data_IF_296803677721
#
_entry.id   IF_296803677721
#
_cell.length_a   1.000
_cell.length_b   1.000
_cell.length_c   1.000
_cell.angle_alpha   90.00
_cell.angle_beta   90.00
_cell.angle_gamma   90.00
#
_symmetry.space_group_name_H-M   'P 1'
#
loop_
_entity.id
_entity.type
_entity.pdbx_description
1 polymer ?
#
# COMPACT_ATOMS: atom_id res chain seq x y z
N UNK A 1 35.87 0.29 -11.34
CA UNK A 1 35.71 1.60 -12.04
C UNK A 1 34.35 1.51 -11.68
N UNK A 2 33.95 3.21 -10.81
CA UNK A 2 32.95 3.86 -10.42
C UNK A 2 32.67 4.79 -11.18
N UNK A 3 31.04 5.01 -10.41
CA UNK A 3 30.14 5.71 -11.23
C UNK A 3 29.86 7.10 -10.21
N UNK A 4 30.17 8.16 -10.35
CA UNK A 4 29.88 9.49 -9.71
C UNK A 4 28.64 10.11 -9.85
N UNK A 5 27.75 10.61 -9.62
CA UNK A 5 27.18 11.51 -8.72
C UNK A 5 26.70 13.00 -8.26
N UNK A 6 26.29 13.81 -9.17
CA UNK A 6 26.36 14.93 -8.65
C UNK A 6 25.17 15.48 -8.80
N UNK A 7 24.24 16.22 -8.06
CA UNK A 7 23.42 17.25 -8.32
C UNK A 7 23.02 18.22 -7.24
N UNK A 8 22.53 19.07 -7.55
CA UNK A 8 22.26 20.11 -6.81
C UNK A 8 21.79 20.36 -5.32
N UNK A 9 21.28 19.08 -4.81
CA UNK A 9 21.26 18.48 -3.73
C UNK A 9 21.29 16.90 -3.05
N UNK A 10 21.71 16.92 -2.34
CA UNK A 10 21.36 15.14 -2.12
C UNK A 10 20.71 14.95 -0.97
N UNK A 11 19.30 13.76 -1.13
CA UNK A 11 18.59 13.19 -0.14
C UNK A 11 19.24 12.27 0.41
N UNK A 12 19.92 11.86 1.33
CA UNK A 12 20.81 10.47 2.10
C UNK A 12 19.84 9.58 2.16
N UNK A 13 17.94 9.96 2.23
CA UNK A 13 17.37 9.03 3.00
C UNK A 13 16.81 9.89 4.01
N UNK A 14 17.83 9.96 4.74
CA UNK A 14 17.23 10.62 6.43
C UNK A 14 17.92 11.88 6.29
N UNK A 15 18.77 12.27 5.16
CA UNK A 15 18.90 13.86 5.58
C UNK A 15 19.12 14.62 4.13
N UNK A 16 18.24 16.14 4.32
CA UNK A 16 18.70 16.47 2.78
C UNK A 16 19.91 17.63 2.91
N UNK A 17 21.21 17.28 2.16
CA UNK A 17 22.59 18.10 2.34
C UNK A 17 22.24 19.25 1.75
N UNK A 18 22.96 20.51 2.15
CA UNK A 18 22.93 21.26 1.13
C UNK A 18 24.65 21.57 0.76
N UNK A 19 25.47 20.79 0.99
CA UNK A 19 26.38 21.04 0.65
C UNK A 19 26.94 20.09 -0.45
N UNK A 20 28.12 20.23 -1.44
CA UNK A 20 28.30 19.91 -2.60
C UNK A 20 28.61 18.31 -2.38
N UNK A 21 27.82 17.68 -2.36
CA UNK A 21 28.10 15.66 -2.08
C UNK A 21 28.39 15.35 -3.55
N UNK A 22 29.16 14.07 -3.35
CA UNK A 22 29.24 13.36 -4.60
C UNK A 22 28.87 11.81 -4.04
N UNK A 23 28.14 11.64 -4.44
CA UNK A 23 27.74 9.62 -4.11
C UNK A 23 28.57 9.35 -5.62
N UNK A 24 29.03 7.98 -4.58
CA UNK A 24 30.24 7.07 -5.56
C UNK A 24 29.33 5.90 -5.34
N UNK A 25 29.51 4.87 -6.22
CA UNK A 25 28.42 3.53 -6.70
C UNK A 25 30.16 2.49 -7.49
N UNK A 26 29.51 1.61 -7.35
CA UNK A 26 30.29 0.40 -8.42
C UNK A 26 29.54 0.50 -9.70
N UNK A 27 29.97 -0.23 -10.48
CA UNK A 27 29.33 -0.98 -11.85
C UNK A 27 27.73 -1.42 -11.50
N UNK A 28 27.61 -1.79 -10.43
CA UNK A 28 26.54 -2.58 -10.23
C UNK A 28 25.57 -2.32 -8.76
N UNK A 29 25.66 -0.47 -9.09
CA UNK A 29 24.96 0.02 -8.04
C UNK A 29 25.13 0.17 -6.57
N UNK A 30 26.02 -0.52 -6.46
CA UNK A 30 26.21 -0.66 -4.79
C UNK A 30 26.60 0.61 -4.33
N UNK A 31 26.48 1.43 -3.31
CA UNK A 31 27.48 2.20 -2.70
C UNK A 31 28.33 2.42 -2.00
N UNK A 32 29.66 3.23 -2.72
CA UNK A 32 30.83 2.77 -1.86
C UNK A 32 30.87 4.13 -0.69
N UNK A 33 30.19 5.33 -1.24
CA UNK A 33 30.35 6.24 -0.06
C UNK A 33 29.85 7.73 -0.85
N UNK A 34 29.46 8.77 -0.05
CA UNK A 34 29.03 9.74 -0.30
C UNK A 34 30.21 10.80 0.43
N UNK A 35 30.61 11.79 -0.37
CA UNK A 35 32.31 12.37 -0.33
C UNK A 35 32.21 14.03 -0.73
N UNK A 36 32.74 14.85 -0.16
CA UNK A 36 33.40 16.27 -0.88
C UNK A 36 33.50 15.89 -2.12
N UNK A 37 33.43 17.25 -2.96
CA UNK A 37 33.49 17.02 -4.51
C UNK A 37 35.02 16.79 -4.84
N UNK A 38 35.65 17.48 -3.68
CA UNK A 38 37.08 17.77 -4.25
C UNK A 38 37.90 16.61 -3.58
N UNK A 39 37.05 15.64 -2.78
CA UNK A 39 37.86 14.39 -3.09
C UNK A 39 37.35 13.40 -3.46
N UNK A 40 36.04 13.65 -4.71
CA UNK A 40 35.66 12.67 -5.25
C UNK A 40 36.44 12.33 -6.62
N UNK A 41 37.50 13.45 -7.17
CA UNK A 41 38.19 13.11 -8.48
C UNK A 41 37.83 13.43 -9.48
N UNK A 42 38.12 12.85 -10.94
CA UNK A 42 37.67 13.13 -12.09
C UNK A 42 36.33 12.19 -12.09
N UNK A 43 35.41 12.64 -13.74
CA UNK A 43 34.67 11.81 -14.09
C UNK A 43 33.08 11.50 -13.13
N UNK A 44 32.81 12.92 -12.76
CA UNK A 44 31.48 13.21 -12.36
C UNK A 44 30.26 13.76 -13.60
N UNK A 45 29.60 12.84 -13.01
CA UNK A 45 27.93 12.73 -13.70
C UNK A 45 27.16 13.99 -12.90
N UNK A 46 26.90 15.46 -13.35
CA UNK A 46 26.36 16.31 -12.73
C UNK A 46 24.54 16.20 -13.30
N UNK A 47 24.12 16.44 -12.12
CA UNK A 47 22.42 16.30 -12.79
C UNK A 47 21.49 17.93 -12.16
N UNK A 48 20.58 18.12 -12.73
CA UNK A 48 20.14 19.63 -11.83
C UNK A 48 18.55 18.68 -11.02
N UNK A 49 18.50 19.28 -9.76
CA UNK A 49 17.57 19.01 -9.16
C UNK A 49 18.38 18.14 -7.66
N UNK A 50 17.57 17.12 -6.81
CA UNK A 50 17.13 16.71 -5.69
C UNK A 50 17.95 15.25 -6.17
N UNK A 51 19.36 14.76 -5.97
CA UNK A 51 19.36 13.18 -6.18
C UNK A 51 19.08 12.30 -4.95
N UNK A 52 18.32 11.34 -4.94
CA UNK A 52 17.32 10.82 -3.80
C UNK A 52 17.62 9.01 -4.18
N UNK A 53 17.59 8.34 -2.87
CA UNK A 53 17.00 7.15 -3.05
C UNK A 53 15.72 6.74 -3.75
N UNK A 54 15.57 5.50 -4.41
CA UNK A 54 14.52 5.08 -5.52
C UNK A 54 13.57 4.98 -4.68
N UNK A 55 12.31 5.31 -5.02
CA UNK A 55 10.91 5.16 -4.28
C UNK A 55 10.27 4.07 -4.19
N UNK A 56 9.59 3.60 -2.47
CA UNK A 56 9.35 2.52 -2.55
C UNK A 56 7.70 3.03 -2.86
N UNK A 57 6.64 2.22 -3.22
CA UNK A 57 5.44 2.12 -3.58
C UNK A 57 5.24 1.20 -2.11
N UNK A 58 4.47 1.45 -1.29
CA UNK A 58 4.22 0.44 -0.51
C UNK A 58 2.69 -0.13 -0.43
N UNK A 59 1.93 0.11 -1.23
CA UNK A 59 0.82 -0.30 -1.75
C UNK A 59 0.26 -0.06 -2.70
N UNK A 60 0.13 -1.11 -3.81
CA UNK A 60 -0.26 -1.08 -5.44
C UNK A 60 -1.43 -2.55 -5.61
N UNK A 61 -2.20 -2.25 -6.25
CA UNK A 61 -2.44 -3.47 -6.71
C UNK A 61 -2.48 -3.46 -8.80
N UNK A 62 -1.06 -3.80 -9.10
CA UNK A 62 -0.64 -4.28 -9.96
C UNK A 62 -1.77 -4.95 -11.13
N UNK A 63 -2.55 -5.77 -10.40
CA UNK A 63 -3.23 -6.62 -11.11
C UNK A 63 -4.69 -5.81 -11.73
N UNK A 64 -4.86 -4.59 -11.02
CA UNK A 64 -5.74 -4.09 -11.51
C UNK A 64 -5.74 -2.46 -12.51
N UNK A 65 -4.35 -2.92 -13.38
CA UNK A 65 -3.60 -1.64 -14.40
C UNK A 65 -4.59 -1.61 -15.29
N UNK A 66 -5.22 -2.84 -15.75
CA UNK A 66 -6.21 -2.35 -16.86
C UNK A 66 -7.62 -1.57 -16.78
N UNK A 67 -7.61 -1.63 -15.07
CA UNK A 67 -9.10 -0.82 -15.37
C UNK A 67 -8.78 0.98 -14.85
N UNK A 68 -7.63 0.99 -15.61
CA UNK A 68 -7.39 2.37 -15.67
C UNK A 68 -8.25 3.29 -16.29
N UNK A 69 -9.20 4.47 -15.56
CA UNK A 69 -10.25 5.44 -16.42
C UNK A 69 -11.64 4.33 -16.40
N UNK A 70 -11.66 3.60 -15.94
CA UNK A 70 -12.63 2.56 -16.16
C UNK A 70 -13.75 3.15 -15.16
N UNK A 71 -13.19 3.37 -14.14
CA UNK A 71 -14.10 3.93 -12.74
C UNK A 71 -14.18 5.22 -12.67
N UNK A 72 -15.82 6.32 -12.85
CA UNK A 72 -15.48 7.64 -12.40
C UNK A 72 -15.05 7.99 -11.05
N UNK A 73 -13.83 8.80 -10.85
CA UNK A 73 -13.75 9.55 -9.48
C UNK A 73 -15.07 9.99 -8.76
N UNK A 74 -15.01 10.31 -7.80
CA UNK A 74 -16.22 10.38 -6.82
C UNK A 74 -17.49 9.84 -6.42
N UNK A 75 -17.31 8.40 -7.04
CA UNK A 75 -18.10 7.44 -6.79
C UNK A 75 -18.47 6.71 -4.97
N UNK A 76 -17.80 7.22 -4.46
CA UNK A 76 -17.75 6.50 -3.06
C UNK A 76 -17.62 5.17 -2.67
N UNK A 77 -16.82 4.72 -1.94
CA UNK A 77 -16.39 2.97 -1.80
C UNK A 77 -17.45 1.74 -2.63
N UNK A 78 -18.53 2.20 -1.85
CA UNK A 78 -19.29 1.13 -2.21
C UNK A 78 -19.60 1.02 -3.69
N UNK A 79 -19.84 1.83 -4.32
CA UNK A 79 -19.98 1.84 -5.87
C UNK A 79 -18.21 1.27 -6.48
N UNK A 80 -17.47 1.67 -6.15
CA UNK A 80 -16.12 1.16 -6.86
C UNK A 80 -15.90 0.30 -6.63
N UNK A 81 -16.23 -0.39 -5.24
CA UNK A 81 -15.82 -2.10 -5.14
C UNK A 81 -16.51 -2.88 -5.86
N UNK A 82 -17.87 -2.17 -6.01
CA UNK A 82 -18.59 -3.12 -6.53
C UNK A 82 -18.57 -2.64 -8.34
N UNK A 83 -18.11 -1.70 -8.38
CA UNK A 83 -17.34 -1.77 -10.31
C UNK A 83 -16.33 -2.38 -10.71
N UNK A 84 -15.24 -2.35 -9.47
CA UNK A 84 -14.00 -3.31 -9.55
C UNK A 84 -14.62 -4.95 -10.00
N UNK A 85 -15.85 -5.42 -9.07
CA UNK A 85 -16.11 -6.92 -9.15
C UNK A 85 -16.96 -7.33 -10.62
N UNK A 86 -17.40 -5.95 -10.82
CA UNK A 86 -18.18 -6.28 -12.11
C UNK A 86 -17.49 -6.08 -13.40
N UNK A 87 -16.14 -5.13 -13.19
CA UNK A 87 -15.54 -5.05 -14.42
C UNK A 87 -13.99 -5.42 -14.76
N UNK A 88 -13.71 -6.46 -13.90
CA UNK A 88 -12.09 -6.15 -13.52
C UNK A 88 -12.01 -7.50 -14.78
N UNK A 89 -12.73 -8.63 -14.79
CA UNK A 89 -12.64 -9.31 -15.54
C UNK A 89 -12.63 -9.30 -17.02
N UNK A 90 -11.69 -9.09 -17.82
CA UNK A 90 -11.60 -8.70 -19.21
C UNK A 90 -10.37 -10.29 -20.29
N UNK A 91 -10.05 -10.16 -20.90
CA UNK A 91 -9.21 -11.06 -21.82
C UNK A 91 -7.42 -11.06 -20.80
N UNK A 92 -7.21 -11.78 -20.73
CA UNK A 92 -5.72 -12.11 -20.18
C UNK A 92 -4.99 -11.36 -20.53
N UNK A 93 -4.58 -11.01 -21.65
CA UNK A 93 -3.53 -10.41 -22.96
C UNK A 93 -3.88 -8.64 -22.66
N UNK A 94 -5.16 -8.73 -21.91
CA UNK A 94 -5.15 -7.20 -21.78
C UNK A 94 -4.28 -6.43 -20.37
N UNK A 95 -4.95 -7.90 -19.45
CA UNK A 95 -4.33 -7.46 -17.95
C UNK A 95 -2.92 -7.61 -18.12
N UNK A 96 -1.93 -8.49 -18.98
CA UNK A 96 -1.33 -9.15 -19.06
C UNK A 96 -0.09 -7.43 -19.58
N UNK A 97 -0.82 -6.82 -20.86
CA UNK A 97 -0.29 -5.66 -21.42
C UNK A 97 -0.37 -4.83 -20.24
N UNK A 98 -0.84 -4.67 -19.40
CA UNK A 98 -1.46 -3.40 -18.66
C UNK A 98 -0.58 -3.37 -17.49
N UNK A 99 -0.44 -4.51 -17.24
CA UNK A 99 0.89 -4.65 -16.03
C UNK A 99 1.69 -4.25 -16.72
N UNK A 100 2.64 -4.67 -18.00
CA UNK A 100 3.85 -4.48 -18.04
C UNK A 100 3.99 -2.97 -18.48
N UNK A 101 2.56 -2.45 -18.81
CA UNK A 101 2.95 -0.84 -18.92
C UNK A 101 2.99 -0.19 -17.85
N UNK A 102 2.41 -0.85 -16.58
CA UNK A 102 2.22 -0.07 -15.55
C UNK A 102 3.46 -0.21 -14.58
N UNK A 103 4.27 -1.42 -14.78
CA UNK A 103 5.60 -1.68 -13.96
C UNK A 103 7.00 -0.53 -15.11
N UNK A 104 6.30 -0.78 -16.12
CA UNK A 104 7.66 0.09 -16.55
C UNK A 104 7.36 2.15 -16.27
N UNK A 105 6.23 2.11 -16.30
CA UNK A 105 5.73 3.61 -15.84
C UNK A 105 6.36 3.77 -14.60
N UNK A 106 6.11 2.93 -13.14
CA UNK A 106 6.48 3.05 -12.15
C UNK A 106 8.25 3.07 -12.03
N UNK A 107 8.85 2.07 -12.77
CA UNK A 107 10.15 1.91 -12.76
C UNK A 107 10.94 3.49 -13.43
N UNK A 108 10.14 3.93 -14.50
CA UNK A 108 10.43 5.55 -15.60
C UNK A 108 10.31 6.21 -14.18
N UNK A 109 9.35 6.47 -13.52
CA UNK A 109 9.18 7.38 -12.57
C UNK A 109 10.15 7.00 -11.02
N UNK A 110 11.24 6.21 -10.67
CA UNK A 110 11.94 6.05 -10.09
C UNK A 110 11.34 5.24 -8.93
N UNK A 111 9.97 4.51 -8.85
CA UNK A 111 9.99 3.57 -8.17
C UNK A 111 10.97 2.18 -8.26
N UNK A 112 11.43 1.67 -6.69
CA UNK A 112 12.55 0.58 -7.16
C UNK A 112 11.69 -0.35 -6.32
N UNK A 113 10.65 -0.74 -5.58
CA UNK A 113 10.65 -1.50 -4.51
C UNK A 113 8.82 -1.30 -4.66
N UNK A 114 8.32 -2.15 -4.73
CA UNK A 114 6.42 -2.43 -4.41
C UNK A 114 6.26 -3.16 -3.43
N UNK A 115 5.27 -3.02 -2.67
CA UNK A 115 4.39 -3.74 -1.78
C UNK A 115 3.31 -3.56 -2.61
N UNK A 116 2.67 -5.08 -3.21
CA UNK A 116 1.60 -5.45 -4.06
C UNK A 116 0.74 -6.12 -3.80
N UNK A 117 -0.70 -5.99 -3.90
CA UNK A 117 -1.60 -6.87 -3.44
C UNK A 117 -2.06 -7.55 -4.46
N UNK A 118 -2.00 -8.63 -4.36
CA UNK A 118 -2.77 -9.80 -5.35
C UNK A 118 -3.45 -10.27 -4.80
N UNK A 119 -4.66 -10.95 -5.81
CA UNK A 119 -5.77 -11.71 -5.49
C UNK A 119 -5.84 -12.66 -6.15
N UNK A 120 -4.91 -12.81 -7.58
CA UNK A 120 -4.60 -13.74 -8.56
C UNK A 120 -3.04 -13.81 -8.79
N UNK A 121 -2.63 -14.94 -9.65
CA UNK A 121 -1.49 -14.77 -10.55
C UNK A 121 -1.13 -13.98 -11.73
N UNK A 122 -2.05 -13.06 -11.71
CA UNK A 122 -1.97 -12.16 -13.09
C UNK A 122 -0.59 -11.57 -13.40
N UNK A 123 -0.23 -11.19 -12.44
CA UNK A 123 1.21 -10.34 -11.86
C UNK A 123 2.77 -11.33 -12.00
N UNK A 124 2.21 -12.56 -11.77
CA UNK A 124 3.84 -13.40 -11.46
C UNK A 124 4.77 -13.13 -12.55
N UNK A 125 4.43 -13.83 -13.73
CA UNK A 125 5.05 -13.15 -14.99
C UNK A 125 5.61 -12.18 -15.46
N UNK A 126 4.99 -10.74 -15.14
CA UNK A 126 6.11 -9.72 -15.02
C UNK A 126 6.81 -9.46 -13.68
N UNK A 127 6.48 -9.70 -12.54
CA UNK A 127 7.23 -9.99 -10.63
C UNK A 127 8.55 -10.89 -11.26
N UNK A 128 8.60 -11.71 -11.97
CA UNK A 128 9.50 -12.72 -12.11
C UNK A 128 10.48 -12.46 -12.87
N UNK A 129 10.57 -11.07 -13.91
CA UNK A 129 11.51 -10.25 -14.80
C UNK A 129 12.38 -9.87 -13.21
N UNK A 130 11.87 -9.59 -11.97
CA UNK A 130 12.59 -9.08 -10.90
C UNK A 130 13.22 -7.23 -11.52
N UNK A 131 12.34 -6.72 -12.23
CA UNK A 131 12.90 -5.72 -12.68
C UNK A 131 12.17 -4.25 -12.22
N UNK A 132 11.90 -4.43 -10.70
CA UNK A 132 11.23 -3.86 -9.17
C UNK A 132 11.52 -4.89 -8.36
N UNK A 133 11.78 -4.53 -7.22
CA UNK A 133 11.53 -5.54 -5.85
C UNK A 133 10.54 -5.50 -5.37
N UNK A 134 10.07 -6.71 -5.52
CA UNK A 134 8.01 -6.97 -5.04
C UNK A 134 8.41 -7.31 -3.62
N UNK A 135 7.33 -7.29 -2.48
CA UNK A 135 6.87 -7.96 -1.44
C UNK A 135 5.60 -8.04 -1.66
N UNK A 136 5.04 -9.47 -2.14
CA UNK A 136 3.76 -9.43 -2.39
C UNK A 136 2.28 -9.92 -1.29
N UNK A 137 1.61 -9.25 -1.25
CA UNK A 137 0.60 -9.45 -0.29
C UNK A 137 -0.85 -9.92 -0.89
N UNK A 138 -0.83 -11.08 -0.70
CA UNK A 138 -1.80 -12.48 -1.03
C UNK A 138 -3.36 -11.98 0.01
N UNK A 139 -4.09 -11.14 -0.51
CA UNK A 139 -5.06 -10.82 -0.04
C UNK A 139 -6.61 -11.51 0.11
N UNK A 140 -7.18 -11.87 1.49
CA UNK A 140 -7.65 -12.83 1.54
C UNK A 140 -8.96 -11.55 2.23
N UNK A 141 -10.78 -12.68 1.34
CA UNK A 141 -11.61 -11.75 1.98
C UNK A 141 -12.73 -12.70 1.56
N UNK A 142 -13.76 -12.87 2.35
CA UNK A 142 -14.55 -13.61 2.53
C UNK A 142 -16.18 -12.71 3.19
N UNK A 143 -17.56 -12.98 2.96
CA UNK A 143 -18.26 -12.45 3.11
C UNK A 143 -18.91 -13.31 4.00
N UNK A 144 -19.24 -14.46 3.41
CA UNK A 144 -19.70 -16.20 3.64
C UNK A 144 -18.55 -16.15 4.60
N UNK A 145 -18.92 -17.05 6.50
CA UNK A 145 -17.93 -17.94 6.58
C UNK A 145 -17.94 -19.10 7.03
N UNK A 146 -18.37 -19.64 5.90
CA UNK A 146 -18.06 -20.90 5.30
C UNK A 146 -17.27 -21.40 4.54
N UNK A 147 -17.06 -20.31 3.37
CA UNK A 147 -15.52 -20.69 2.23
C UNK A 147 -14.48 -20.12 3.04
N UNK A 148 -14.36 -19.83 4.53
CA UNK A 148 -12.88 -19.60 5.23
C UNK A 148 -11.74 -20.45 5.05
N UNK A 149 -11.96 -21.60 4.73
CA UNK A 149 -10.63 -22.47 4.74
C UNK A 149 -10.49 -22.56 3.59
N UNK A 150 -11.70 -22.65 2.28
CA UNK A 150 -10.83 -22.26 1.17
C UNK A 150 -10.54 -21.82 0.31
N UNK A 151 -10.84 -20.23 1.26
CA UNK A 151 -10.05 -19.12 1.12
C UNK A 151 -8.34 -18.94 1.54
N UNK A 152 -8.40 -19.98 2.59
CA UNK A 152 -6.97 -20.29 3.08
C UNK A 152 -6.23 -21.26 2.18
N UNK A 153 -6.91 -22.05 2.08
CA UNK A 153 -6.14 -22.88 0.89
C UNK A 153 -5.68 -22.05 -0.56
N UNK A 154 -6.88 -21.59 -1.31
CA UNK A 154 -6.24 -20.90 -2.02
C UNK A 154 -5.61 -20.12 -2.20
N UNK A 155 -5.25 -18.82 -1.18
CA UNK A 155 -3.94 -17.95 -0.64
C UNK A 155 -2.44 -18.58 -0.58
N UNK A 156 -2.39 -20.29 0.08
CA UNK A 156 -1.45 -20.31 0.31
C UNK A 156 -0.91 -20.92 -1.22
N UNK A 157 -1.90 -21.40 -2.00
CA UNK A 157 -1.46 -21.62 -3.67
C UNK A 157 -0.73 -21.12 -3.84
N UNK A 158 -1.20 -19.43 -3.79
CA UNK A 158 -1.30 -18.17 -4.63
C UNK A 158 0.16 -17.66 -4.28
N UNK A 159 0.75 -17.78 -2.92
CA UNK A 159 1.75 -17.53 -1.92
C UNK A 159 2.66 -18.14 -2.22
N UNK A 160 2.44 -19.70 -2.51
CA UNK A 160 3.65 -20.30 -2.96
C UNK A 160 4.45 -20.56 -4.18
N UNK A 161 3.24 -19.86 -4.90
CA UNK A 161 3.27 -19.36 -6.92
C UNK A 161 4.30 -18.65 -6.77
N UNK A 162 4.56 -17.33 -5.64
CA UNK A 162 5.38 -15.93 -5.55
C UNK A 162 6.54 -16.33 -5.60
N UNK A 163 6.42 -17.25 -4.09
CA UNK A 163 7.53 -18.12 -3.50
C UNK A 163 8.72 -18.61 -4.19
N UNK A 164 7.59 -19.73 -4.96
CA UNK A 164 8.85 -20.36 -6.01
C UNK A 164 9.58 -19.52 -7.25
N UNK A 165 8.96 -18.77 -7.21
CA UNK A 165 9.38 -17.35 -7.86
C UNK A 165 10.93 -16.81 -7.79
N UNK A 166 10.67 -16.61 -6.04
CA UNK A 166 12.03 -16.01 -5.57
C UNK A 166 11.00 -14.79 -5.00
N UNK A 167 9.66 -14.63 -5.36
CA UNK A 167 9.17 -13.52 -4.96
C UNK A 167 9.06 -13.41 -3.06
N UNK A 168 9.15 -12.63 -2.59
CA UNK A 168 8.48 -12.90 -1.30
C UNK A 168 6.50 -12.09 -0.76
N UNK A 169 6.13 -12.94 -0.43
CA UNK A 169 5.02 -13.05 0.04
C UNK A 169 4.31 -13.14 1.34
N UNK A 170 3.11 -12.88 1.76
CA UNK A 170 2.66 -13.16 2.29
C UNK A 170 0.87 -13.51 2.56
N UNK A 171 0.30 -14.02 3.29
CA UNK A 171 -1.37 -13.77 3.41
C UNK A 171 -1.58 -12.37 4.22
N UNK A 172 -2.61 -11.84 3.38
CA UNK A 172 -3.06 -10.70 4.55
C UNK A 172 -4.87 -10.60 4.32
N UNK A 173 -5.46 -9.65 5.45
CA UNK A 173 -7.09 -9.77 5.23
C UNK A 173 -6.91 -8.30 3.98
N UNK A 174 -8.32 -8.39 3.76
CA UNK A 174 -8.44 -7.24 2.85
C UNK A 174 -8.62 -5.96 3.42
N UNK A 175 -9.78 -6.14 4.99
CA UNK A 175 -10.21 -4.60 5.08
C UNK A 175 -11.19 -5.56 6.35
N UNK A 176 -11.17 -4.94 7.58
CA UNK A 176 -12.17 -5.24 8.55
C UNK A 176 -13.19 -5.65 8.37
N UNK A 177 -14.14 -4.85 7.58
CA UNK A 177 -15.83 -5.11 7.37
C UNK A 177 -15.71 -6.53 6.33
N UNK A 178 -15.02 -6.83 5.27
CA UNK A 178 -14.54 -8.27 4.84
C UNK A 178 -14.38 -9.24 4.46
N UNK A 179 -13.93 -9.30 6.22
CA UNK A 179 -13.14 -10.70 6.28
C UNK A 179 -14.01 -11.37 7.69
N UNK A 180 -14.53 -11.95 7.48
CA UNK A 180 -15.31 -13.10 8.81
C UNK A 180 -14.37 -13.63 10.03
N UNK A 181 -15.25 -13.79 11.00
CA UNK A 181 -14.77 -14.34 12.44
C UNK A 181 -13.60 -15.82 11.97
N UNK A 182 -14.22 -16.01 11.74
CA UNK A 182 -13.90 -17.81 10.77
C UNK A 182 -12.41 -17.40 10.06
N UNK A 183 -12.21 -16.53 8.45
CA UNK A 183 -11.13 -16.58 7.96
C UNK A 183 -10.46 -15.44 8.82
N UNK A 184 -10.51 -14.39 10.03
CA UNK A 184 -9.35 -13.60 10.69
C UNK A 184 -8.85 -15.45 11.80
N UNK A 185 -9.44 -15.71 12.48
CA UNK A 185 -9.19 -16.70 13.46
C UNK A 185 -7.77 -17.73 12.38
N UNK A 186 -8.25 -18.18 11.02
CA UNK A 186 -7.36 -19.17 10.50
C UNK A 186 -6.31 -18.24 9.63
N UNK A 187 -6.39 -17.23 9.21
CA UNK A 187 -5.85 -16.14 8.85
C UNK A 187 -4.51 -15.81 9.79
N UNK A 188 -4.81 -15.39 10.74
CA UNK A 188 -4.03 -14.92 11.99
C UNK A 188 -2.70 -16.11 12.17
N UNK A 189 -3.26 -17.46 12.20
CA UNK A 189 -2.27 -18.33 11.79
C UNK A 189 -0.71 -18.32 11.19
N UNK A 190 -1.38 -17.69 10.33
CA UNK A 190 -0.12 -17.52 9.13
C UNK A 190 0.74 -15.90 9.43
N UNK A 191 0.46 -14.92 10.16
CA UNK A 191 0.51 -13.91 9.87
C UNK A 191 2.56 -13.70 10.70
N UNK A 192 2.63 -14.58 11.56
CA UNK A 192 4.15 -14.98 11.85
C UNK A 192 5.11 -14.09 11.80
N UNK A 193 5.77 -14.38 11.28
CA UNK A 193 7.44 -13.49 10.80
C UNK A 193 7.33 -12.10 9.96
N UNK A 194 5.70 -12.38 8.75
CA UNK A 194 5.45 -11.57 7.98
C UNK A 194 5.03 -10.28 8.01
N UNK A 195 5.51 -9.51 7.35
CA UNK A 195 4.73 -8.05 6.93
C UNK A 195 3.09 -8.27 6.53
N UNK A 196 2.54 -7.69 7.18
CA UNK A 196 0.92 -7.66 6.91
C UNK A 196 0.33 -6.33 6.30
N UNK A 197 -0.14 -6.43 5.63
CA UNK A 197 -0.72 -5.05 5.07
C UNK A 197 -2.21 -5.75 5.67
N UNK A 198 -3.09 -4.45 5.02
CA UNK A 198 -4.99 -4.61 5.23
C UNK A 198 -4.98 -2.95 5.02
N UNK A 199 -6.30 -2.71 3.85
CA UNK A 199 -7.33 -1.67 4.28
C UNK A 199 -7.76 -1.30 5.18
N UNK A 200 -7.63 -0.07 5.27
CA UNK A 200 -7.85 0.68 6.89
C UNK A 200 -8.53 1.50 7.09
N UNK A 201 -9.76 1.71 7.59
CA UNK A 201 -10.59 3.19 8.24
C UNK A 201 -10.73 4.00 6.45
N UNK A 202 -10.91 3.58 5.45
CA UNK A 202 -10.89 4.29 4.04
C UNK A 202 -11.95 5.41 4.14
N UNK A 203 -13.33 4.58 4.82
CA UNK A 203 -14.78 5.57 4.73
C UNK A 203 -14.96 5.75 6.30
N UNK A 204 -15.88 6.58 6.38
CA UNK A 204 -16.16 6.64 7.48
C UNK A 204 -17.36 5.76 7.84
N UNK A 205 -18.20 4.72 6.74
CA UNK A 205 -19.09 3.71 7.33
C UNK A 205 -18.69 2.77 7.71
N UNK A 206 -16.97 2.33 7.40
CA UNK A 206 -16.26 1.11 8.39
C UNK A 206 -16.44 1.35 9.72
N UNK A 207 -16.11 2.65 10.23
CA UNK A 207 -16.43 2.62 11.59
C UNK A 207 -17.76 2.91 12.40
N UNK A 208 -18.69 3.44 11.88
CA UNK A 208 -20.07 2.84 11.94
C UNK A 208 -20.44 1.50 12.02
N UNK A 209 -20.26 0.56 11.09
CA UNK A 209 -20.50 -0.53 10.72
C UNK A 209 -19.86 -1.56 12.04
N UNK A 210 -18.45 -0.83 12.78
CA UNK A 210 -18.21 -1.99 13.66
C UNK A 210 -18.58 -0.97 15.27
N UNK A 211 -18.81 0.09 15.16
CA UNK A 211 -19.35 0.55 16.02
C UNK A 211 -21.39 0.36 16.83
N UNK A 212 -21.68 0.63 15.92
CA UNK A 212 -23.03 0.63 15.72
C UNK A 212 -24.14 -0.36 14.83
N UNK A 213 -23.21 -1.28 14.09
CA UNK A 213 -24.34 -2.58 13.25
C UNK A 213 -25.36 -1.26 12.14
N UNK A 214 -24.40 -0.38 11.69
CA UNK A 214 -24.82 0.85 10.56
C UNK A 214 -24.18 0.96 9.34
N UNK A 215 -24.72 1.91 8.59
CA UNK A 215 -24.14 2.31 7.10
C UNK A 215 -23.92 1.59 6.39
N UNK A 216 -24.07 1.81 5.03
CA UNK A 216 -23.64 2.26 3.58
C UNK A 216 -23.27 -0.04 3.53
N UNK A 217 -22.16 -0.77 4.61
CA UNK A 217 -22.00 -1.88 4.55
C UNK A 217 -22.71 -3.31 4.45
N UNK A 218 -23.78 -2.16 5.51
CA UNK A 218 -25.39 -3.55 5.45
C UNK A 218 -26.18 -3.73 4.50
N UNK A 219 -26.42 -2.38 3.13
CA UNK A 219 -27.02 -2.69 1.54
C UNK A 219 -25.58 -3.52 0.96
N UNK A 220 -24.25 -3.94 1.56
CA UNK A 220 -23.43 -4.48 0.43
C UNK A 220 -23.82 -5.86 0.86
N UNK A 221 -24.07 -6.44 2.44
CA UNK A 221 -23.93 -7.46 2.86
C UNK A 221 -25.79 -7.82 2.31
N UNK A 222 -26.71 -7.06 2.26
CA UNK A 222 -27.87 -7.47 1.61
C UNK A 222 -27.61 -7.78 0.14
N UNK A 223 -27.15 -7.15 -0.57
CA UNK A 223 -26.60 -7.70 -2.26
C UNK A 223 -26.33 -9.21 -2.45
N UNK A 224 -25.64 -9.81 -1.43
CA UNK A 224 -24.50 -10.67 -1.51
C UNK A 224 -25.61 -11.20 -0.62
N UNK A 225 -26.50 -11.51 -0.49
CA UNK A 225 -27.73 -12.37 0.69
C UNK A 225 -27.07 -13.31 1.66
N UNK A 226 -26.19 -13.13 2.01
CA UNK A 226 -25.23 -13.05 3.18
C UNK A 226 -25.60 -12.62 4.35
N UNK A 227 -26.46 -13.36 5.29
CA UNK A 227 -27.04 -13.28 6.94
C UNK A 227 -25.51 -12.57 7.54
N UNK A 228 -25.88 -11.28 8.30
CA UNK A 228 -24.52 -10.82 9.40
C UNK A 228 -25.53 -11.39 10.81
N UNK A 229 -26.29 -12.33 10.60
CA UNK A 229 -26.24 -13.12 12.05
C UNK A 229 -24.60 -13.33 12.83
N UNK A 230 -23.65 -13.91 12.23
CA UNK A 230 -22.41 -13.38 12.48
C UNK A 230 -21.76 -12.72 13.09
N UNK A 231 -22.22 -11.47 12.52
CA UNK A 231 -21.70 -10.55 13.15
C UNK A 231 -22.32 -9.74 14.11
N UNK A 232 -21.30 -8.84 15.49
CA UNK A 232 -22.02 -8.39 16.24
C UNK A 232 -21.12 -6.81 16.39
N UNK A 233 -21.59 -5.84 16.64
CA UNK A 233 -20.92 -4.67 16.78
C UNK A 233 -20.25 -4.53 18.38
N UNK A 234 -18.87 -4.51 17.95
CA UNK A 234 -18.56 -4.30 18.76
C UNK A 234 -18.27 -2.82 19.91
N UNK A 235 -19.13 -1.72 19.69
CA UNK A 235 -19.11 -0.31 20.36
C UNK A 235 -17.53 0.33 20.24
N UNK A 236 -16.38 -0.40 19.25
CA UNK A 236 -14.96 0.47 18.70
C UNK A 236 -14.95 0.42 17.41
N UNK A 237 -13.83 1.51 17.25
CA UNK A 237 -13.64 1.81 15.66
C UNK A 237 -13.05 0.28 14.98
N UNK A 238 -13.48 0.37 14.01
CA UNK A 238 -12.65 -1.08 12.61
C UNK A 238 -11.66 -1.45 13.21
N UNK A 239 -10.90 -0.75 13.33
CA UNK A 239 -9.34 -1.07 13.87
C UNK A 239 -9.19 -1.63 14.95
N UNK A 240 -9.66 -1.04 15.81
CA UNK A 240 -9.89 -1.09 17.17
C UNK A 240 -10.29 -2.95 17.70
N UNK A 241 -11.32 -3.16 16.68
CA UNK A 241 -11.64 -4.32 16.83
C UNK A 241 -11.18 -5.56 16.07
N UNK A 242 -9.77 -5.27 15.32
CA UNK A 242 -9.50 -6.61 14.72
C UNK A 242 -7.89 -6.10 15.42
N UNK A 243 -7.37 -5.51 16.09
CA UNK A 243 -6.14 -5.10 16.45
C UNK A 243 -5.89 -6.03 17.50
N UNK A 244 -6.54 -6.95 18.67
CA UNK A 244 -5.87 -8.03 18.89
C UNK A 244 -5.29 -8.90 17.94
N UNK A 245 -6.07 -9.18 16.81
CA UNK A 245 -5.47 -10.28 16.29
C UNK A 245 -4.45 -9.80 15.47
N UNK A 246 -3.78 -9.27 15.02
CA UNK A 246 -2.59 -8.72 14.24
C UNK A 246 -1.47 -8.49 14.95
N UNK A 247 -1.22 -9.05 16.71
CA UNK A 247 -0.47 -8.84 17.68
C UNK A 247 0.72 -10.03 17.14
N UNK A 248 0.28 -10.78 16.63
CA UNK A 248 2.17 -11.79 16.22
C UNK A 248 2.05 -10.99 14.98
N UNK A 249 2.15 -10.20 14.05
CA UNK A 249 2.86 -10.00 12.80
C UNK A 249 3.97 -9.11 12.85
N UNK A 250 5.05 -9.36 12.48
CA UNK A 250 6.32 -8.91 12.58
C UNK A 250 6.78 -7.41 12.12
N UNK A 251 5.53 -6.83 11.61
CA UNK A 251 4.95 -5.85 10.62
C UNK A 251 3.54 -5.54 10.39
N UNK A 252 3.00 -4.38 10.50
CA UNK A 252 1.98 -4.05 9.81
C UNK A 252 2.24 -2.96 9.18
N UNK A 253 1.21 -2.82 7.82
CA UNK A 253 0.94 -1.62 6.95
C UNK A 253 -0.31 -1.36 6.73
N UNK A 254 -0.67 -0.22 7.66
CA UNK A 254 -3.08 0.21 7.41
C UNK A 254 -2.25 1.41 6.67
N UNK A 255 -3.50 0.79 5.84
CA UNK A 255 -3.81 1.06 4.30
C UNK A 255 -4.56 2.49 4.39
N UNK A 256 -4.54 3.56 3.65
CA UNK A 256 -5.74 4.74 3.65
C UNK A 256 -5.64 5.79 4.98
N UNK A 257 -6.36 5.29 5.85
CA UNK A 257 -6.57 5.63 7.22
C UNK A 257 -7.10 6.97 7.68
N UNK A 258 -8.11 7.14 6.46
CA UNK A 258 -8.96 8.39 6.18
C UNK A 258 -9.27 8.65 7.06
N UNK A 259 -9.81 8.25 8.14
CA UNK A 259 -11.31 8.32 9.46
C UNK A 259 -10.11 7.85 10.75
N UNK A 260 -9.08 7.78 10.56
CA UNK A 260 -8.56 7.34 11.91
C UNK A 260 -8.13 8.15 12.82
N UNK A 261 -8.39 8.09 13.96
CA UNK A 261 -8.75 9.23 15.28
C UNK A 261 -7.18 8.70 16.26
N UNK A 262 -7.32 9.36 17.06
CA UNK A 262 -6.29 9.61 18.16
C UNK A 262 -6.42 8.19 19.11
N UNK A 263 -7.56 7.98 19.45
CA UNK A 263 -7.17 6.86 19.80
C UNK A 263 -7.09 5.67 19.17
N UNK A 264 -7.38 5.11 18.16
CA UNK A 264 -6.71 4.17 17.03
C UNK A 264 -5.46 4.24 17.06
N UNK A 265 -4.89 5.37 16.90
CA UNK A 265 -3.09 5.57 17.03
C UNK A 265 -2.59 5.04 18.10
N UNK A 266 -3.15 5.73 19.32
CA UNK A 266 -2.91 5.35 20.66
C UNK A 266 -2.96 3.92 20.91
N UNK A 267 -3.76 2.88 20.07
CA UNK A 267 -3.91 1.99 20.56
C UNK A 267 -3.03 0.97 20.10
N UNK A 268 -2.60 1.26 18.46
CA UNK A 268 -2.32 0.91 17.56
C UNK A 268 -0.51 0.37 18.37
N UNK A 269 0.12 1.38 18.67
CA UNK A 269 1.57 2.06 19.23
C UNK A 269 1.60 0.97 20.76
N UNK A 270 0.36 0.67 21.73
CA UNK A 270 0.39 -0.18 22.35
C UNK A 270 0.65 -1.53 22.22
N UNK A 271 -0.12 -1.92 20.98
CA UNK A 271 -0.54 -3.46 20.66
C UNK A 271 0.42 -3.83 19.49
N UNK A 272 0.70 -2.81 18.27
CA UNK A 272 1.49 -3.31 17.26
C UNK A 272 2.60 -2.09 17.07
N UNK A 273 3.25 -1.94 17.81
CA UNK A 273 4.75 -1.07 17.75
C UNK A 273 5.59 -0.94 16.10
N UNK A 274 5.62 -1.95 15.58
CA UNK A 274 5.62 -2.22 14.13
C UNK A 274 5.00 -1.67 13.33
N UNK A 275 3.87 -0.79 13.14
CA UNK A 275 3.00 -0.25 12.15
C UNK A 275 3.49 0.97 11.67
N UNK A 276 3.14 0.85 9.96
CA UNK A 276 3.09 1.97 9.37
C UNK A 276 1.76 2.37 8.67
N UNK A 277 1.73 3.25 9.10
CA UNK A 277 0.89 4.32 8.11
C UNK A 277 0.74 4.52 6.38
N UNK A 278 0.03 3.57 5.56
CA UNK A 278 0.41 3.45 4.55
C UNK A 278 -0.73 4.95 3.94
N UNK A 279 -0.37 5.80 3.40
CA UNK A 279 -1.16 6.93 2.94
C UNK A 279 -0.96 6.83 1.21
N UNK A 280 -2.53 6.96 1.01
CA UNK A 280 -3.06 6.97 -0.67
C UNK A 280 -3.16 8.23 -0.94
N UNK A 281 -2.97 9.64 -1.01
CA UNK A 281 -3.59 10.73 -0.91
C UNK A 281 -4.77 10.61 -1.83
N UNK A 282 -3.97 10.45 -3.53
CA UNK A 282 -4.54 10.83 -4.74
C UNK A 282 -6.06 9.23 -5.15
N UNK A 283 -5.60 8.12 -4.52
CA UNK A 283 -6.80 7.48 -4.28
C UNK A 283 -8.31 7.44 -3.37
N UNK A 284 -7.54 8.52 -2.25
CA UNK A 284 -8.23 8.75 -1.56
C UNK A 284 -9.19 10.19 -1.54
N UNK A 285 -8.65 10.68 -2.56
CA UNK A 285 -9.42 12.03 -3.04
C UNK A 285 -10.34 11.37 -4.63
N UNK A 286 -9.61 10.18 -5.05
CA UNK A 286 -10.36 9.69 -6.17
C UNK A 286 -11.64 8.90 -5.68
N UNK A 287 -11.72 8.20 -4.60
CA UNK A 287 -13.28 7.52 -4.66
C UNK A 287 -13.96 8.26 -3.34
N UNK A 288 -13.60 8.95 -2.50
CA UNK A 288 -13.56 9.55 -1.18
C UNK A 288 -13.79 11.31 -0.90
N UNK A 289 -12.93 11.94 -1.69
CA UNK A 289 -12.73 13.23 -2.16
C UNK A 289 -12.57 13.35 -0.43
N UNK A 290 -11.56 12.53 0.04
CA UNK A 290 -11.12 12.73 1.74
C UNK A 290 -9.52 13.11 1.65
N UNK A 291 -8.71 13.31 2.43
CA UNK A 291 -7.25 12.92 3.02
C UNK A 291 -7.42 12.62 4.14
N UNK A 292 -6.28 11.53 4.40
CA UNK A 292 -6.11 11.20 5.74
C UNK A 292 -5.43 12.32 6.85
N UNK A 293 -5.91 12.02 8.34
CA UNK A 293 -5.53 12.94 8.84
C UNK A 293 -4.07 13.22 9.59
N UNK A 294 -3.24 13.82 8.02
CA UNK A 294 -1.64 13.56 8.15
C UNK A 294 -1.20 14.26 9.60
N UNK A 295 -1.55 16.26 9.65
CA UNK A 295 -1.43 16.44 10.80
C UNK A 295 -1.11 15.31 12.24
N UNK A 296 -2.19 14.59 12.27
CA UNK A 296 -2.53 14.04 13.29
C UNK A 296 -1.47 12.83 13.82
N UNK A 297 -1.15 11.91 12.36
CA UNK A 297 -0.42 11.20 12.34
C UNK A 297 1.08 11.77 12.75
N UNK A 298 1.19 12.80 11.85
CA UNK A 298 2.50 13.27 12.09
C UNK A 298 3.02 13.46 14.01
N UNK A 299 1.64 14.70 14.35
CA UNK A 299 1.72 14.97 15.81
C UNK A 299 1.94 14.31 16.72
N UNK A 300 1.38 12.68 16.27
CA UNK A 300 2.01 11.45 17.22
C UNK A 300 2.79 10.59 16.53
N UNK A 301 3.56 11.28 16.24
CA UNK A 301 5.37 10.23 15.77
C UNK A 301 4.85 8.82 15.05
N UNK A 302 3.48 9.23 14.46
CA UNK A 302 3.36 7.40 13.28
C UNK A 302 4.51 7.70 11.99
N UNK A 303 4.61 6.75 12.07
CA UNK A 303 5.94 6.15 11.02
C UNK A 303 4.92 6.30 9.59
N UNK A 304 5.23 7.38 8.68
CA UNK A 304 4.22 7.43 7.17
C UNK A 304 4.76 6.66 6.41
N UNK A 305 4.04 6.15 5.46
CA UNK A 305 4.98 5.70 4.21
C UNK A 305 3.78 6.13 3.13
N UNK A 306 4.53 5.81 2.05
CA UNK A 306 3.04 6.61 0.95
C UNK A 306 2.89 5.11 -0.33
N UNK A 307 1.90 4.75 -0.60
CA UNK A 307 1.60 4.10 -1.47
C UNK A 307 0.46 4.53 -2.81
N UNK A 308 0.48 4.02 -3.55
CA UNK A 308 -0.54 4.67 -4.94
C UNK A 308 -2.06 4.05 -4.79
N UNK A 309 -2.07 2.94 -4.49
CA UNK A 309 -3.10 1.83 -4.60
C UNK A 309 -2.99 1.55 -6.21
N UNK A 310 -4.15 1.41 -6.87
CA UNK A 310 -4.85 1.21 -7.95
C UNK A 310 -4.80 2.14 -9.13
N UNK A 311 -4.68 1.59 -10.53
CA UNK A 311 -4.91 2.60 -11.61
C UNK A 311 -6.33 2.64 -11.41
N UNK A 312 -7.26 2.12 -11.15
CA UNK A 312 -8.71 2.02 -10.92
C UNK A 312 -9.09 3.13 -9.78
N UNK A 313 -8.39 3.27 -9.23
CA UNK A 313 -8.44 4.56 -8.07
C UNK A 313 -7.53 5.84 -7.82
N UNK A 314 -6.94 5.73 -8.93
CA UNK A 314 -5.67 6.36 -9.03
C UNK A 314 -5.42 7.40 -10.85
N UNK A 315 -4.77 8.50 -10.88
CA UNK A 315 -4.48 9.12 -12.14
C UNK A 315 -3.43 8.34 -12.43
N UNK A 316 -1.98 8.41 -12.06
CA UNK A 316 -0.80 7.40 -11.80
C UNK A 316 -0.25 6.49 -11.16
N UNK A 317 0.77 5.75 -11.05
CA UNK A 317 1.56 5.32 -10.26
C UNK A 317 2.64 6.31 -9.74
N UNK A 318 2.43 7.30 -9.16
CA UNK A 318 3.99 7.94 -8.92
C UNK A 318 3.94 8.68 -7.70
N UNK A 319 4.75 8.36 -6.77
CA UNK A 319 5.28 8.44 -5.74
C UNK A 319 5.01 10.27 -5.25
N UNK A 320 5.66 10.56 -6.56
CA UNK A 320 5.88 12.28 -6.64
C UNK A 320 4.44 12.97 -6.82
N UNK A 321 3.69 12.35 -7.23
CA UNK A 321 2.44 12.53 -7.72
C UNK A 321 1.55 12.80 -6.56
N UNK A 322 1.54 11.89 -5.37
CA UNK A 322 1.44 11.28 -3.76
C UNK A 322 1.84 12.45 -3.12
N UNK A 323 3.02 12.90 -3.44
CA UNK A 323 3.36 13.96 -2.52
C UNK A 323 3.28 15.47 -2.90
N UNK A 324 2.67 15.48 -4.10
CA UNK A 324 2.27 16.90 -4.36
C UNK A 324 0.90 17.07 -3.99
N UNK A 325 0.24 15.91 -3.64
CA UNK A 325 -1.28 15.78 -3.60
C UNK A 325 -1.09 16.53 -2.24
N UNK A 326 -0.31 15.82 -0.99
CA UNK A 326 -0.52 15.96 0.51
C UNK A 326 0.43 17.18 1.05
N UNK A 327 1.68 18.06 -0.06
CA UNK A 327 1.94 19.26 -0.15
C UNK A 327 0.79 20.41 -0.29
N UNK A 328 -0.03 20.10 -1.47
CA UNK A 328 -1.54 20.89 -1.96
C UNK A 328 -2.03 21.35 -0.46
N UNK A 329 -2.19 19.74 0.00
CA UNK A 329 -3.25 20.20 1.27
C UNK A 329 -2.93 20.34 2.79
N UNK A 330 -1.59 20.28 2.49
CA UNK A 330 -0.62 20.29 4.01
C UNK A 330 0.50 21.25 3.65
N UNK A 331 0.60 22.41 3.07
CA UNK A 331 1.41 23.58 2.62
C UNK A 331 2.69 23.70 3.98
N UNK A 332 2.55 22.91 4.79
CA UNK A 332 3.19 23.42 6.45
C UNK A 332 4.12 22.18 6.55
N UNK A 333 4.09 21.05 5.67
CA UNK A 333 5.11 19.75 5.77
C UNK A 333 5.92 20.41 4.84
N UNK A 334 7.54 20.17 5.45
CA UNK A 334 8.91 20.56 4.85
C UNK A 334 9.30 19.21 3.82
N UNK A 335 10.09 19.82 2.72
CA UNK A 335 10.11 18.68 1.70
C UNK A 335 10.89 17.71 1.96
N UNK A 336 11.95 17.82 3.23
CA UNK A 336 12.25 16.82 3.88
C UNK A 336 12.15 16.07 4.69
N UNK A 337 10.89 16.09 5.04
CA UNK A 337 10.13 15.41 5.85
C UNK A 337 8.81 13.85 4.84
N UNK A 338 8.81 14.90 3.66
CA UNK A 338 8.31 13.83 2.70
C UNK A 338 9.45 12.92 2.05
#
# INVERSE_FOLDING_TARGET
MYHKFQSTQLYTGTELSQDQLVLITTKDGTIEGIVGIEDAGADIQSFDGILTPGFVNTHCHLELSHMKDMIPANSGLQEFVKKIVSLRKVDDHVIEEAIEKAEAEMFSNGIVAVGDISNTLDTLAQKAKHNLAYYTFVELYDLDPTHANDKIIAGLAIQKAFEDNCIRASLVPHAPYSVTNNLWKLLSAHFGSHTISMHNQETADENEFFKNKTGSFLGMYERTKVSLDFFESTGLSSLQSVLPIFKNAAASILVHNSFTSSNDINAVKKQMPNTFWCLCPNANQYIEQTMPPIELLRAQNAAIVIGTDSYASNWSLNILDELKTIQKHNVTIPLDEM
#
